data_IF_887597407750
#
_entry.id   IF_887597407750
#
_cell.length_a   1.000
_cell.length_b   1.000
_cell.length_c   1.000
_cell.angle_alpha   90.00
_cell.angle_beta   90.00
_cell.angle_gamma   90.00
#
_symmetry.space_group_name_H-M   'P 1'
#
loop_
_entity.id
_entity.type
_entity.pdbx_description
1 polymer ?
#
# COMPACT_ATOMS: atom_id res chain seq x y z
N UNK A 1 10.61 -16.64 -0.04
CA UNK A 1 10.08 -15.86 -1.06
C UNK A 1 10.55 -14.42 -1.07
N UNK A 2 11.95 -14.19 -2.20
CA UNK A 2 12.81 -13.51 -2.07
C UNK A 2 11.93 -11.79 -1.99
N UNK A 3 12.44 -10.56 -1.37
CA UNK A 3 11.88 -9.50 -1.31
C UNK A 3 12.18 -8.71 -2.33
N UNK A 4 11.76 -9.41 -3.71
CA UNK A 4 11.76 -7.95 -5.01
C UNK A 4 11.41 -6.81 -4.26
N UNK A 5 12.28 -5.75 -4.66
CA UNK A 5 11.32 -4.68 -5.12
C UNK A 5 9.84 -4.65 -5.93
N UNK A 6 9.16 -4.13 -5.40
CA UNK A 6 7.79 -3.75 -6.34
C UNK A 6 8.20 -2.99 -7.46
N UNK A 7 7.38 -3.50 -8.89
CA UNK A 7 7.51 -2.89 -9.67
C UNK A 7 7.63 -1.48 -10.12
N UNK A 8 8.01 -0.66 -10.70
CA UNK A 8 7.70 0.67 -10.24
C UNK A 8 6.52 1.23 -11.08
N UNK A 9 6.42 0.63 -11.93
CA UNK A 9 4.10 0.80 -12.77
C UNK A 9 3.79 0.77 -11.72
N UNK A 10 3.88 -0.44 -10.94
CA UNK A 10 3.14 -0.77 -9.19
C UNK A 10 3.18 0.29 -8.93
N UNK A 11 4.47 0.81 -7.61
CA UNK A 11 4.36 1.69 -7.06
C UNK A 11 3.74 3.11 -7.99
N UNK A 12 4.31 3.49 -9.02
CA UNK A 12 3.35 4.42 -9.61
C UNK A 12 2.02 4.79 -9.34
N UNK A 13 0.84 3.14 -9.65
CA UNK A 13 -0.42 3.61 -9.65
C UNK A 13 -0.84 3.87 -8.42
N UNK A 14 -0.27 3.71 -6.93
CA UNK A 14 0.02 3.43 -5.84
C UNK A 14 0.28 4.86 -5.18
N UNK A 15 1.57 5.64 -5.85
CA UNK A 15 1.64 6.62 -5.68
C UNK A 15 0.43 7.40 -5.78
N UNK A 16 0.15 7.05 -7.24
CA UNK A 16 -1.15 8.35 -7.58
C UNK A 16 -2.41 8.00 -6.94
N UNK A 17 -2.86 6.60 -6.43
CA UNK A 17 -3.44 7.10 -5.17
C UNK A 17 -3.54 7.67 -4.26
N UNK A 18 -1.73 7.61 -3.51
CA UNK A 18 -1.98 8.44 -2.39
C UNK A 18 -1.79 9.78 -2.52
N UNK A 19 -1.56 10.35 -3.75
CA UNK A 19 -1.48 11.82 -4.51
C UNK A 19 -2.76 12.54 -4.00
N UNK A 20 -4.03 11.35 -4.86
CA UNK A 20 -5.43 11.64 -4.71
C UNK A 20 -5.81 11.64 -3.28
N UNK A 21 -5.41 10.84 -2.58
CA UNK A 21 -5.85 10.90 -1.09
C UNK A 21 -4.92 11.56 -0.10
N UNK A 22 -4.62 12.40 -0.07
CA UNK A 22 -3.56 12.81 0.89
C UNK A 22 -4.03 13.61 2.20
N UNK A 23 -5.46 13.76 2.05
CA UNK A 23 -6.22 14.15 3.40
C UNK A 23 -6.95 12.84 3.95
N UNK A 24 -6.57 11.32 3.63
CA UNK A 24 -7.43 10.79 4.39
C UNK A 24 -6.78 9.27 3.66
N UNK A 25 -5.25 8.85 3.95
CA UNK A 25 -4.36 8.09 3.37
C UNK A 25 -4.98 6.29 3.39
N UNK A 26 -6.12 6.25 4.05
CA UNK A 26 -6.77 4.96 4.53
C UNK A 26 -7.83 4.72 3.36
N UNK A 27 -6.77 3.34 2.00
CA UNK A 27 -8.09 3.36 1.41
C UNK A 27 -8.92 2.29 2.05
N UNK A 28 -10.13 2.21 1.20
CA UNK A 28 -11.57 1.51 1.75
C UNK A 28 -11.08 0.38 0.93
N UNK A 29 -11.99 -1.33 1.77
CA UNK A 29 -11.80 -2.13 0.86
C UNK A 29 -12.02 -1.67 -0.38
N UNK A 30 -12.57 -1.67 -0.69
CA UNK A 30 -13.03 -1.44 -2.61
C UNK A 30 -11.93 -0.39 -3.47
N UNK A 31 -10.98 0.12 -2.81
CA UNK A 31 -10.27 0.53 -3.62
C UNK A 31 -8.80 -0.04 -3.18
N UNK A 32 -8.93 -1.04 -2.00
CA UNK A 32 -7.53 -2.22 -2.29
C UNK A 32 -7.82 -2.25 -3.26
N UNK A 33 -9.21 -3.38 -3.32
CA UNK A 33 -9.43 -4.18 -4.64
C UNK A 33 -9.20 -3.79 -5.74
N UNK A 34 -9.37 -2.46 -6.32
CA UNK A 34 -9.08 -1.85 -7.56
C UNK A 34 -7.33 -1.53 -7.59
N UNK A 35 -6.79 -1.47 -6.27
CA UNK A 35 -5.53 -0.88 -6.82
C UNK A 35 -4.66 -2.66 -6.07
N UNK A 36 -5.63 -3.53 -6.25
CA UNK A 36 -4.77 -5.00 -6.50
C UNK A 36 -5.08 -5.55 -7.80
N UNK A 37 -6.10 -4.91 -8.19
CA UNK A 37 -6.71 -5.65 -9.88
C UNK A 37 -5.36 -4.72 -10.62
N UNK A 38 -5.50 -3.35 -10.53
CA UNK A 38 -4.39 -2.74 -11.18
C UNK A 38 -2.92 -3.07 -11.06
N UNK A 39 -2.53 -3.51 -9.81
CA UNK A 39 -0.73 -4.57 -9.63
C UNK A 39 -1.02 -5.09 -9.99
N UNK A 40 -1.85 -6.16 -10.14
CA UNK A 40 -1.80 -7.69 -9.75
C UNK A 40 -1.03 -8.04 -8.69
N UNK A 41 -1.56 -7.14 -7.60
CA UNK A 41 -0.99 -7.44 -6.02
C UNK A 41 -1.73 -8.18 -5.08
N UNK A 42 -0.95 -8.67 -4.02
CA UNK A 42 -2.59 -9.27 -3.34
C UNK A 42 -2.63 -7.91 -2.38
N UNK A 43 -4.10 -8.10 -1.30
CA UNK A 43 -4.19 -7.43 0.06
C UNK A 43 -3.03 -6.86 0.46
N UNK A 44 -2.87 -8.46 1.05
CA UNK A 44 -1.69 -8.12 1.40
C UNK A 44 -0.56 -7.28 1.77
N UNK A 45 0.02 -7.26 0.32
CA UNK A 45 0.98 -6.56 -0.45
C UNK A 45 0.92 -5.30 -0.21
N UNK A 46 -0.27 -4.72 -1.01
CA UNK A 46 -1.18 -3.35 -1.24
C UNK A 46 -0.45 -2.72 0.31
N UNK A 47 -1.63 -3.57 1.38
CA UNK A 47 -1.64 -3.01 2.74
C UNK A 47 -0.10 -2.58 3.05
N UNK A 48 0.88 -4.00 3.17
CA UNK A 48 1.92 -3.58 3.78
C UNK A 48 2.85 -2.54 2.90
N UNK A 49 3.01 -2.55 1.46
CA UNK A 49 3.22 -1.32 1.38
C UNK A 49 2.60 0.19 1.90
N UNK A 50 1.60 0.16 1.45
CA UNK A 50 1.13 1.51 2.20
C UNK A 50 1.12 1.66 3.13
N UNK A 51 1.56 0.69 4.19
CA UNK A 51 2.19 1.31 5.54
C UNK A 51 3.52 1.53 5.54
N UNK A 52 4.47 0.77 4.81
CA UNK A 52 5.53 1.10 4.49
C UNK A 52 6.08 2.91 3.93
N UNK A 53 5.11 3.30 3.01
CA UNK A 53 5.03 4.30 2.35
C UNK A 53 4.38 5.68 2.69
N UNK A 54 4.01 5.82 3.94
CA UNK A 54 3.38 6.80 4.73
C UNK A 54 4.70 7.41 5.63
N UNK A 55 4.74 9.13 5.13
CA UNK A 55 6.03 9.69 5.77
C UNK A 55 5.39 10.37 7.25
N UNK A 56 4.06 10.31 7.73
CA UNK A 56 3.90 10.48 8.61
C UNK A 56 2.92 9.49 9.72
N UNK A 57 3.42 7.60 9.33
CA UNK A 57 3.02 6.95 9.82
C UNK A 57 3.45 6.60 11.18
N UNK A 58 4.10 7.36 11.89
CA UNK A 58 4.92 6.80 13.07
C UNK A 58 3.72 5.66 14.03
N UNK A 59 2.49 5.82 13.68
CA UNK A 59 1.66 5.10 13.85
C UNK A 59 1.52 3.65 13.74
N UNK A 60 2.32 3.18 13.38
CA UNK A 60 2.23 1.63 12.88
C UNK A 60 3.33 0.69 12.80
N UNK A 61 4.38 1.75 13.38
CA UNK A 61 5.59 0.25 14.27
C UNK A 61 5.40 -0.30 15.25
N UNK A 62 3.93 -0.53 15.81
CA UNK A 62 3.00 -1.48 16.80
C UNK A 62 2.46 -2.63 15.82
N UNK A 63 2.50 -2.73 14.86
CA UNK A 63 1.39 -4.17 14.44
C UNK A 63 2.37 -4.66 13.13
N UNK A 64 3.20 -4.67 13.42
CA UNK A 64 4.73 -5.81 12.88
C UNK A 64 4.90 -7.23 13.26
N UNK A 65 4.34 -7.72 14.00
CA UNK A 65 4.32 -8.63 14.59
C UNK A 65 2.60 -9.70 15.07
N UNK A 66 1.91 -10.08 14.04
CA UNK A 66 1.27 -11.39 14.20
C UNK A 66 0.78 -11.41 12.99
N UNK A 67 0.91 -13.09 12.30
CA UNK A 67 0.43 -13.52 11.02
C UNK A 67 0.31 -13.16 9.86
#
# INVERSE_FOLDING_TARGET
>A
RRRGKLPKQVTETLRAWLMAHTEHPYPSEDEKRMLCRQTSLSMSQVSNWMINVRPNSRFFCFNRLSF
#
